data_IF_160059339670
#
_entry.id   IF_160059339670
#
_cell.length_a   1.000
_cell.length_b   1.000
_cell.length_c   1.000
_cell.angle_alpha   90.00
_cell.angle_beta   90.00
_cell.angle_gamma   90.00
#
_symmetry.space_group_name_H-M   'P 1'
#
loop_
_entity.id
_entity.type
_entity.pdbx_description
1 polymer ?
#
# COMPACT_ATOMS: atom_id res chain seq x y z
N UNK A 1 -0.97 -8.22 -5.01
CA UNK A 1 -1.36 -8.12 -3.83
C UNK A 1 -1.27 -9.59 -3.03
N UNK A 2 -0.67 -10.04 -1.81
CA UNK A 2 -0.93 -10.58 -1.39
C UNK A 2 -2.35 -11.07 -0.07
N UNK A 3 -3.56 -11.09 -0.41
CA UNK A 3 -4.57 -11.47 -0.02
C UNK A 3 -4.78 -12.19 1.41
N UNK A 4 -4.92 -12.91 1.21
CA UNK A 4 -5.03 -14.56 2.64
C UNK A 4 -4.72 -15.80 1.88
N UNK A 5 -4.57 -16.78 2.45
CA UNK A 5 -4.83 -17.92 1.92
C UNK A 5 -5.75 -18.43 2.08
N UNK A 6 -6.30 -19.60 0.82
CA UNK A 6 -7.54 -19.94 0.80
C UNK A 6 -6.72 -21.53 0.38
N UNK A 7 -6.96 -22.25 1.56
CA UNK A 7 -6.68 -23.96 1.09
C UNK A 7 -5.22 -23.81 0.40
N UNK A 8 -5.44 -24.80 -0.77
CA UNK A 8 -3.62 -25.09 -1.37
C UNK A 8 -3.73 -23.78 -2.31
N UNK A 9 -4.70 -22.70 -2.39
CA UNK A 9 -4.38 -21.75 -3.53
C UNK A 9 -4.08 -20.81 -2.96
N UNK A 10 -3.16 -19.57 -3.12
CA UNK A 10 -2.76 -18.46 -2.80
C UNK A 10 -3.46 -17.64 -4.12
N UNK A 11 -4.59 -16.98 -3.35
CA UNK A 11 -6.04 -15.56 -4.30
C UNK A 11 -4.87 -14.75 -4.05
N UNK A 12 -4.77 -14.20 -5.40
CA UNK A 12 -3.79 -13.19 -5.64
C UNK A 12 -4.40 -12.26 -6.30
N UNK A 13 -5.11 -11.12 -5.43
CA UNK A 13 -5.70 -9.85 -6.52
C UNK A 13 -4.47 -9.43 -6.96
N UNK A 14 -4.58 -8.50 -8.32
CA UNK A 14 -4.21 -7.60 -9.33
C UNK A 14 -4.71 -6.33 -8.40
N UNK A 15 -3.80 -5.09 -7.63
CA UNK A 15 -3.91 -4.01 -7.62
C UNK A 15 -4.48 -3.08 -8.93
N UNK A 16 -5.42 -3.01 -9.34
CA UNK A 16 -6.22 -1.77 -10.09
C UNK A 16 -6.31 -0.06 -10.03
N UNK A 17 -6.01 0.38 -8.56
CA UNK A 17 -5.42 1.46 -8.64
C UNK A 17 -4.38 1.91 -8.93
N UNK A 18 -4.67 3.54 -9.21
CA UNK A 18 -3.91 4.03 -9.95
C UNK A 18 -2.35 5.26 -8.54
N UNK A 19 -3.18 4.83 -7.54
CA UNK A 19 -2.25 5.33 -6.57
C UNK A 19 -1.17 4.75 -6.49
N UNK A 20 0.18 4.67 -5.60
CA UNK A 20 1.70 4.13 -5.66
C UNK A 20 2.41 4.71 -6.57
N UNK A 21 3.62 4.79 -6.65
CA UNK A 21 5.13 4.51 -7.47
C UNK A 21 5.42 3.45 -8.34
N UNK A 22 5.00 4.47 -9.84
CA UNK A 22 5.52 2.58 -10.40
C UNK A 22 7.36 2.13 -10.22
N UNK A 23 7.34 1.45 -10.26
CA UNK A 23 8.45 0.39 -10.74
C UNK A 23 9.33 -0.15 -11.05
N UNK A 24 8.92 0.15 -12.98
CA UNK A 24 9.13 0.46 -14.33
C UNK A 24 11.04 0.80 -14.16
N UNK A 25 10.98 1.49 -12.99
CA UNK A 25 12.28 2.45 -13.19
C UNK A 25 13.73 1.29 -12.32
N UNK A 26 14.30 1.12 -12.83
CA UNK A 26 15.24 0.78 -12.05
C UNK A 26 16.30 1.45 -10.94
N UNK A 27 16.10 2.57 -11.34
CA UNK A 27 16.49 3.82 -10.42
C UNK A 27 16.14 3.96 -9.07
N UNK A 28 14.40 3.64 -9.37
CA UNK A 28 13.24 3.66 -8.45
C UNK A 28 13.77 2.65 -7.43
N UNK A 29 13.85 1.22 -7.84
CA UNK A 29 14.27 0.21 -7.16
C UNK A 29 15.20 0.39 -6.56
N UNK A 30 16.24 1.06 -6.61
CA UNK A 30 17.30 1.16 -5.89
C UNK A 30 16.66 2.25 -4.73
N UNK A 31 16.55 3.09 -5.09
CA UNK A 31 16.02 3.86 -3.30
C UNK A 31 15.07 3.38 -2.78
N UNK A 32 14.10 2.64 -3.37
CA UNK A 32 13.68 2.08 -2.78
C UNK A 32 13.97 0.69 -1.74
N UNK A 33 14.79 0.10 -2.48
CA UNK A 33 15.89 -0.88 -1.71
C UNK A 33 16.52 -0.56 -0.62
N UNK A 34 16.96 0.49 -0.95
CA UNK A 34 18.13 1.46 0.29
C UNK A 34 16.79 1.96 1.26
N UNK A 35 15.27 2.57 1.32
CA UNK A 35 14.84 2.84 1.96
C UNK A 35 14.06 1.84 2.81
N UNK A 36 13.91 0.48 2.15
CA UNK A 36 13.23 0.05 3.10
C UNK A 36 14.49 -1.79 3.52
N UNK A 37 15.35 -1.28 3.60
CA UNK A 37 16.66 -2.59 3.39
C UNK A 37 16.93 -3.46 3.09
N UNK A 38 15.88 -4.04 1.57
CA UNK A 38 15.60 -5.20 0.92
C UNK A 38 15.91 -5.45 -0.16
N UNK A 39 17.10 -5.71 -0.55
CA UNK A 39 17.59 -6.07 -1.62
C UNK A 39 17.01 -7.02 -2.19
N UNK A 40 15.27 -7.52 -1.88
CA UNK A 40 14.70 -8.25 -3.10
C UNK A 40 14.23 -7.87 -3.76
N UNK A 41 13.52 -6.44 -3.46
CA UNK A 41 13.00 -5.08 -4.62
C UNK A 41 14.04 -5.41 -5.61
N UNK A 42 15.34 -4.99 -5.79
CA UNK A 42 16.38 -5.04 -6.97
C UNK A 42 16.17 -6.22 -7.76
N UNK A 43 16.11 -7.47 -7.13
CA UNK A 43 16.45 -8.73 -7.48
C UNK A 43 15.37 -9.98 -8.20
N UNK A 44 14.33 -9.30 -7.19
CA UNK A 44 13.19 -10.18 -7.56
C UNK A 44 12.23 -10.34 -8.63
N UNK A 45 11.92 -11.23 -9.18
CA UNK A 45 11.03 -11.50 -10.72
C UNK A 45 9.52 -11.06 -9.92
N UNK A 46 9.13 -11.03 -8.69
CA UNK A 46 7.92 -10.62 -8.39
C UNK A 46 7.49 -9.26 -8.90
N UNK A 47 8.32 -8.65 -9.54
CA UNK A 47 8.33 -6.71 -9.60
C UNK A 47 7.87 -6.78 -11.05
N UNK A 48 7.10 -7.02 -11.75
CA UNK A 48 6.86 -6.81 -13.17
C UNK A 48 7.20 -4.93 -13.50
N UNK A 49 7.55 -4.42 -14.45
CA UNK A 49 7.01 -3.05 -14.59
C UNK A 49 5.74 -2.34 -14.26
N UNK A 50 4.75 -3.16 -14.47
CA UNK A 50 3.80 -2.72 -13.68
C UNK A 50 3.41 -2.71 -12.89
N UNK A 51 4.44 -3.18 -11.73
CA UNK A 51 4.11 -3.22 -10.04
C UNK A 51 4.39 -1.67 -9.67
N UNK A 52 3.60 -1.18 -8.95
CA UNK A 52 3.74 -0.40 -7.90
C UNK A 52 3.91 -0.79 -6.25
N UNK A 53 4.36 0.20 -5.94
CA UNK A 53 5.01 0.19 -4.71
C UNK A 53 3.45 1.32 -3.71
N UNK A 54 3.10 0.82 -2.37
CA UNK A 54 2.03 1.28 -1.64
C UNK A 54 3.19 1.22 -0.53
N UNK A 55 3.57 2.46 -0.10
CA UNK A 55 4.56 2.96 1.29
C UNK A 55 3.83 3.22 2.40
N UNK A 56 2.86 4.47 1.91
CA UNK A 56 1.79 4.81 3.31
C UNK A 56 0.66 4.11 3.17
N UNK A 57 0.40 3.05 3.56
CA UNK A 57 -0.64 2.07 4.07
C UNK A 57 -1.46 2.14 5.50
N UNK A 58 -0.96 2.58 6.02
CA UNK A 58 -1.30 2.79 7.73
C UNK A 58 -1.97 4.08 7.37
N UNK A 59 -3.13 4.14 8.08
CA UNK A 59 -4.45 5.58 8.17
C UNK A 59 -3.65 6.41 8.61
N UNK A 60 -3.73 6.16 9.70
CA UNK A 60 -3.04 6.89 11.13
C UNK A 60 -1.64 8.10 9.85
N UNK A 61 -0.53 7.52 9.71
CA UNK A 61 0.13 8.07 8.74
C UNK A 61 -0.04 8.64 7.79
N UNK A 62 -0.88 8.30 7.08
CA UNK A 62 -1.75 9.08 5.86
C UNK A 62 -2.34 10.58 6.29
N UNK A 63 -3.21 10.33 7.11
CA UNK A 63 -4.03 11.43 7.33
C UNK A 63 -3.13 12.51 8.22
N UNK A 64 -1.87 11.92 9.07
CA UNK A 64 -1.11 12.80 9.71
C UNK A 64 -0.55 13.53 8.55
N UNK A 65 0.02 13.22 7.44
CA UNK A 65 0.60 14.09 6.24
C UNK A 65 -0.43 14.52 5.33
N UNK A 66 -1.65 14.25 5.22
CA UNK A 66 -2.69 15.13 4.91
C UNK A 66 -3.06 16.36 4.88
N UNK A 67 -3.81 16.23 6.79
CA UNK A 67 -3.93 17.08 7.46
C UNK A 67 -3.06 17.15 8.97
N UNK A 68 -1.95 17.70 8.86
CA UNK A 68 -1.56 17.96 9.89
C UNK A 68 -1.48 18.97 11.49
N UNK A 69 -2.70 19.53 10.94
CA UNK A 69 -3.36 20.87 11.83
C UNK A 69 -4.66 20.01 12.37
N UNK A 70 -5.39 18.61 11.87
CA UNK A 70 -6.09 18.02 12.80
C UNK A 70 -5.76 17.33 14.13
N UNK A 71 -6.46 17.18 14.98
CA UNK A 71 -6.55 16.13 15.93
C UNK A 71 -7.34 14.88 16.04
N UNK A 72 -6.48 13.74 14.80
CA UNK A 72 -7.80 12.82 15.05
C UNK A 72 -7.93 11.86 16.13
N UNK A 73 -8.83 11.30 16.33
CA UNK A 73 -9.03 10.61 17.43
C UNK A 73 -7.86 9.29 17.08
N UNK A 74 -7.96 8.25 18.20
CA UNK A 74 -7.07 6.58 18.01
C UNK A 74 -8.37 5.90 17.09
N UNK A 75 -8.87 6.32 17.05
CA UNK A 75 -9.96 4.65 16.31
C UNK A 75 -10.55 4.78 14.87
N UNK A 76 -9.66 4.89 13.97
CA UNK A 76 -10.33 4.53 12.56
C UNK A 76 -11.12 3.56 12.58
N UNK A 77 -12.51 3.51 12.02
CA UNK A 77 -13.29 2.37 11.83
C UNK A 77 -14.33 1.94 10.78
N UNK A 78 -14.13 0.88 9.97
CA UNK A 78 -14.37 0.48 8.44
C UNK A 78 -15.71 0.59 8.55
N UNK A 79 -16.03 1.14 7.35
CA UNK A 79 -17.87 1.67 7.01
C UNK A 79 -18.04 0.59 5.47
N UNK A 80 -19.00 0.22 5.16
CA UNK A 80 -19.64 -0.32 4.30
C UNK A 80 -19.97 0.62 3.39
N UNK A 81 -19.53 1.78 2.27
CA UNK A 81 -20.14 2.58 1.42
C UNK A 81 -20.35 1.81 0.01
N UNK A 82 -21.11 1.78 -1.12
CA UNK A 82 -21.70 1.98 -2.10
C UNK A 82 -21.28 0.47 -2.31
N UNK A 83 -21.22 -0.39 -1.40
CA UNK A 83 -20.43 -1.33 -1.86
C UNK A 83 -19.26 -1.79 -1.52
N UNK A 84 -18.56 -1.12 -1.40
CA UNK A 84 -16.84 -1.31 -0.76
C UNK A 84 -16.39 -0.93 0.51
N UNK A 85 -15.32 -1.14 0.60
CA UNK A 85 -15.11 -1.00 2.40
C UNK A 85 -14.17 0.45 2.25
N UNK A 86 -14.40 1.24 3.04
CA UNK A 86 -13.95 2.36 3.31
C UNK A 86 -13.86 2.94 5.20
N UNK A 87 -12.47 3.36 4.89
CA UNK A 87 -11.50 3.68 6.32
C UNK A 87 -12.50 5.14 6.88
N UNK A 88 -13.37 5.06 7.95
CA UNK A 88 -13.56 6.57 8.44
C UNK A 88 -12.67 6.77 9.79
N UNK A 89 -12.07 7.93 9.72
CA UNK A 89 -11.92 8.49 10.51
C UNK A 89 -12.25 10.00 11.15
N UNK A 90 -12.44 9.85 12.97
CA UNK A 90 -12.99 11.27 12.91
C UNK A 90 -12.11 11.71 13.47
N UNK A 91 -12.71 13.08 14.20
CA UNK A 91 -11.28 14.53 14.75
C UNK A 91 -12.40 15.56 15.62
#
# INVERSE_FOLDING_TARGET
EFDYPMGDSNVRTAYEGKGGVPMGSFLRRILFAIKFADMKILFSDVFTPDSRILYYQNIRERLAMVAPFLAFDGDPYLVVSGGRLVWMQDA
#
